data_IF_396583614500
#
_entry.id   IF_396583614500
#
_cell.length_a   1.000
_cell.length_b   1.000
_cell.length_c   1.000
_cell.angle_alpha   90.00
_cell.angle_beta   90.00
_cell.angle_gamma   90.00
#
_symmetry.space_group_name_H-M   'P 1'
#
loop_
_entity.id
_entity.type
_entity.pdbx_description
1 polymer ?
#
# COMPACT_ATOMS: atom_id res chain seq x y z
N UNK A 1 -25.36 -11.44 23.41
CA UNK A 1 -24.63 -10.86 23.07
C UNK A 1 -24.68 -9.99 22.10
N UNK A 2 -24.31 -8.55 21.93
CA UNK A 2 -24.05 -7.80 21.03
C UNK A 2 -23.45 -8.40 19.61
N UNK A 3 -24.05 -8.33 18.39
CA UNK A 3 -23.13 -8.58 16.72
C UNK A 3 -22.31 -7.75 17.05
N UNK A 4 -20.84 -7.29 16.51
CA UNK A 4 -20.68 -6.08 16.64
C UNK A 4 -19.27 -6.33 14.93
N UNK A 5 -20.65 -7.20 14.13
CA UNK A 5 -19.62 -7.58 12.59
C UNK A 5 -20.24 -6.34 11.86
N UNK A 6 -19.75 -6.35 11.15
CA UNK A 6 -19.62 -5.07 9.76
C UNK A 6 -19.09 -5.13 8.99
N UNK A 7 -19.15 -4.71 7.95
CA UNK A 7 -18.45 -4.20 6.50
C UNK A 7 -17.59 -3.67 6.34
N UNK A 8 -16.60 -3.28 5.74
CA UNK A 8 -15.79 -2.43 5.29
C UNK A 8 -15.38 -2.24 3.60
N UNK A 9 -14.77 -1.73 2.80
CA UNK A 9 -14.98 -2.01 1.50
C UNK A 9 -15.45 -3.54 0.90
N UNK A 10 -16.57 -3.82 1.11
CA UNK A 10 -16.89 -4.91 0.76
C UNK A 10 -16.49 -6.03 1.33
N UNK A 11 -15.72 -5.99 2.20
CA UNK A 11 -15.06 -7.28 3.38
C UNK A 11 -15.95 -7.06 4.57
N UNK A 12 -16.15 -8.30 4.62
CA UNK A 12 -16.60 -9.17 6.16
C UNK A 12 -15.51 -8.68 6.92
N UNK A 13 -15.96 -8.20 8.26
CA UNK A 13 -15.67 -8.12 9.27
C UNK A 13 -15.73 -8.39 10.72
N UNK A 14 -15.14 -9.10 11.93
CA UNK A 14 -16.07 -10.04 13.09
C UNK A 14 -16.27 -8.95 13.57
N UNK A 15 -15.31 -7.53 13.59
CA UNK A 15 -15.45 -6.52 14.51
C UNK A 15 -14.77 -5.11 13.88
N UNK A 16 -15.04 -4.16 14.09
CA UNK A 16 -14.77 -2.54 12.91
C UNK A 16 -13.22 -2.31 13.51
N UNK A 17 -12.65 -3.13 14.35
CA UNK A 17 -11.12 -2.83 14.77
C UNK A 17 -10.29 -3.18 13.83
N UNK A 18 -9.82 -2.32 13.45
CA UNK A 18 -9.22 -2.56 11.63
C UNK A 18 -7.33 -2.23 12.00
N UNK A 19 -6.39 -3.44 12.38
CA UNK A 19 -4.70 -2.80 12.90
C UNK A 19 -4.38 -1.88 11.38
N UNK A 20 -3.81 -1.18 11.76
CA UNK A 20 -3.26 -0.04 10.65
C UNK A 20 -1.73 -0.05 10.37
N UNK A 21 -1.54 -0.03 9.13
CA UNK A 21 -0.49 -0.24 8.06
C UNK A 21 0.64 0.25 9.19
N UNK A 22 1.48 -0.30 9.79
CA UNK A 22 2.60 0.31 10.87
C UNK A 22 4.06 -1.20 10.56
N UNK A 23 5.08 -0.55 12.12
CA UNK A 23 5.64 -1.92 12.49
C UNK A 23 5.35 -2.95 12.87
N UNK A 24 4.00 -2.62 13.23
CA UNK A 24 3.09 -4.19 13.98
C UNK A 24 2.58 -5.07 12.95
N UNK A 25 2.90 -4.67 11.74
CA UNK A 25 1.81 -5.37 10.60
C UNK A 25 3.03 -5.83 9.58
N UNK A 26 4.40 -5.86 10.16
CA UNK A 26 5.44 -6.15 8.76
C UNK A 26 6.00 -7.24 8.98
N UNK A 27 5.48 -8.43 9.79
CA UNK A 27 5.70 -9.86 9.41
C UNK A 27 4.22 -10.63 10.06
N UNK A 28 4.04 -11.97 8.77
CA UNK A 28 3.18 -12.93 9.38
C UNK A 28 3.22 -13.41 10.64
N UNK A 29 4.20 -13.68 11.62
CA UNK A 29 4.38 -13.63 12.98
C UNK A 29 3.37 -12.23 13.78
N UNK A 30 3.97 -11.30 13.49
CA UNK A 30 2.94 -10.32 14.11
C UNK A 30 1.40 -9.98 14.29
N UNK A 31 1.11 -10.21 12.65
CA UNK A 31 -0.03 -10.39 11.73
C UNK A 31 -1.10 -11.21 12.58
N UNK A 32 -0.37 -12.76 12.99
CA UNK A 32 -1.12 -13.47 14.07
C UNK A 32 -1.18 -13.47 15.08
N UNK A 33 -0.36 -12.59 15.48
CA UNK A 33 -0.92 -12.06 16.76
C UNK A 33 -1.81 -10.78 17.63
N UNK A 34 -1.75 -10.02 16.62
CA UNK A 34 -2.48 -8.99 16.13
C UNK A 34 -4.23 -9.46 15.94
N UNK A 35 -4.40 -10.78 15.13
CA UNK A 35 -5.77 -11.44 14.73
C UNK A 35 -5.99 -12.32 16.11
N UNK A 36 -5.13 -12.72 17.33
CA UNK A 36 -5.24 -13.74 18.14
C UNK A 36 -5.76 -12.71 19.31
N UNK A 37 -5.31 -11.06 19.10
CA UNK A 37 -5.09 -10.18 20.07
C UNK A 37 -7.13 -9.23 19.71
N UNK A 38 -7.49 -9.95 18.46
CA UNK A 38 -9.00 -9.58 18.66
C UNK A 38 -9.21 -8.89 17.10
N UNK A 39 -8.34 -8.51 16.13
CA UNK A 39 -8.31 -7.80 15.03
C UNK A 39 -9.32 -8.08 13.99
N UNK A 40 -9.84 -7.30 13.50
CA UNK A 40 -11.06 -7.54 12.41
C UNK A 40 -10.60 -7.77 10.90
N UNK A 41 -9.60 -6.92 10.36
CA UNK A 41 -8.62 -6.77 9.51
C UNK A 41 -7.33 -6.45 9.69
N UNK A 42 -6.47 -6.52 9.37
CA UNK A 42 -5.08 -6.40 9.13
C UNK A 42 -4.47 -5.43 7.84
N UNK A 43 -4.16 -4.28 7.75
CA UNK A 43 -3.29 -3.40 6.63
C UNK A 43 -2.27 -3.86 7.22
N UNK A 44 -1.40 -4.35 6.09
CA UNK A 44 0.12 -4.51 6.12
C UNK A 44 0.88 -3.35 6.04
N UNK A 45 2.27 -3.45 6.46
CA UNK A 45 3.14 -2.53 6.47
C UNK A 45 3.09 -1.86 4.80
N UNK A 46 3.24 -0.72 4.80
CA UNK A 46 3.20 0.04 3.38
C UNK A 46 4.04 -0.42 2.62
N UNK A 47 4.26 -0.60 1.41
CA UNK A 47 5.73 -1.02 0.80
C UNK A 47 5.58 0.93 -0.08
N UNK A 48 6.72 1.04 0.47
CA UNK A 48 6.86 3.03 -0.07
C UNK A 48 8.08 2.82 -1.30
N UNK A 49 7.54 3.15 -2.37
CA UNK A 49 8.49 3.38 -3.73
C UNK A 49 9.80 4.33 -3.35
N UNK A 50 9.30 5.15 -2.30
CA UNK A 50 10.27 6.22 -1.42
C UNK A 50 12.07 5.85 -1.24
N UNK A 51 11.47 4.57 -0.45
CA UNK A 51 12.22 3.45 0.34
C UNK A 51 13.12 2.61 -0.85
N UNK A 52 12.34 2.35 -1.83
CA UNK A 52 13.16 2.04 -3.11
C UNK A 52 14.65 2.80 -3.65
N UNK A 53 13.95 4.14 -3.73
CA UNK A 53 14.31 4.66 -4.02
C UNK A 53 15.83 5.37 -3.28
N UNK A 54 15.36 5.30 -2.49
CA UNK A 54 16.96 5.84 -1.34
C UNK A 54 17.38 4.61 -1.15
N UNK A 55 17.38 3.21 -1.12
CA UNK A 55 18.00 2.03 -1.46
C UNK A 55 18.73 2.26 -2.27
N UNK A 56 18.73 2.08 -3.45
CA UNK A 56 19.07 2.24 -4.31
C UNK A 56 20.30 3.64 -4.66
N UNK A 57 20.03 4.98 -4.22
CA UNK A 57 21.32 5.39 -4.09
C UNK A 57 21.93 5.43 -3.13
N UNK A 58 21.46 5.04 -1.94
CA UNK A 58 22.41 4.50 -1.10
C UNK A 58 23.49 3.23 -1.40
N UNK A 59 23.38 2.15 -2.50
CA UNK A 59 23.99 1.52 -2.99
C UNK A 59 24.66 1.54 -4.33
N UNK A 60 24.21 2.80 -4.78
CA UNK A 60 24.96 3.64 -5.75
C UNK A 60 25.92 4.40 -5.39
N UNK A 61 25.96 4.83 -4.02
CA UNK A 61 26.98 5.47 -3.70
C UNK A 61 28.38 4.52 -3.09
N UNK A 62 28.29 3.35 -3.07
CA UNK A 62 29.24 2.05 -3.37
C UNK A 62 29.91 1.92 -4.29
N UNK A 63 29.26 1.90 -5.32
CA UNK A 63 29.62 1.93 -6.70
C UNK A 63 30.04 2.85 -7.83
N UNK A 64 30.50 3.57 -7.32
CA UNK A 64 30.76 5.04 -8.16
C UNK A 64 31.86 4.37 -9.16
N UNK A 65 31.41 4.41 -10.18
CA UNK A 65 32.05 4.18 -11.64
C UNK A 65 31.91 3.52 -12.57
N UNK A 66 30.46 2.80 -12.86
CA UNK A 66 29.46 1.98 -13.37
C UNK A 66 28.36 2.87 -13.92
N UNK A 67 27.74 2.39 -15.47
CA UNK A 67 26.83 2.57 -15.92
C UNK A 67 25.56 1.81 -15.73
N UNK A 68 25.20 1.60 -13.96
CA UNK A 68 24.34 0.88 -13.51
C UNK A 68 23.27 1.12 -12.60
N UNK A 69 22.65 2.30 -12.72
CA UNK A 69 22.30 2.74 -11.80
C UNK A 69 20.55 2.51 -11.68
N UNK A 70 20.52 2.89 -13.30
CA UNK A 70 18.99 1.37 -13.58
C UNK A 70 18.62 0.43 -13.31
N UNK A 71 20.12 -0.36 -13.48
CA UNK A 71 20.00 -1.71 -13.06
C UNK A 71 19.76 -1.49 -11.72
N UNK A 72 20.50 -1.49 -11.09
CA UNK A 72 19.95 -1.05 -9.10
C UNK A 72 18.65 -0.81 -8.65
N UNK A 73 18.30 0.08 -9.41
CA UNK A 73 17.13 0.73 -9.43
C UNK A 73 16.04 -0.46 -9.41
N UNK A 74 16.05 -1.27 -10.85
CA UNK A 74 15.18 -2.63 -11.05
C UNK A 74 15.06 -3.70 -10.41
N UNK A 75 16.69 -3.70 -9.93
CA UNK A 75 17.22 -4.80 -9.07
C UNK A 75 16.37 -4.70 -7.18
N UNK A 76 16.62 -3.69 -6.71
CA UNK A 76 16.34 -3.58 -5.30
C UNK A 76 14.39 -3.51 -5.55
N UNK A 77 14.06 -2.53 -6.51
CA UNK A 77 12.38 -2.53 -6.94
C UNK A 77 11.81 -4.08 -7.17
N UNK A 78 12.24 -5.01 -7.66
CA UNK A 78 12.02 -5.83 -7.63
C UNK A 78 12.36 -7.12 -6.42
N UNK A 79 12.96 -6.81 -6.19
CA UNK A 79 13.14 -7.60 -4.36
C UNK A 79 12.64 -6.93 -3.36
N UNK A 80 11.83 -5.67 -3.20
CA UNK A 80 11.15 -5.65 -2.33
C UNK A 80 9.85 -5.77 -2.89
N UNK A 81 9.28 -5.88 -3.77
CA UNK A 81 8.13 -6.35 -4.63
C UNK A 81 8.13 -7.59 -4.08
N UNK A 82 9.05 -8.43 -4.47
CA UNK A 82 8.65 -10.28 -3.93
C UNK A 82 9.10 -9.99 -2.65
N UNK A 83 9.74 -9.55 -1.61
CA UNK A 83 9.18 -9.40 -0.08
C UNK A 83 7.83 -9.42 0.03
N UNK A 84 7.57 -8.18 -0.15
CA UNK A 84 6.08 -7.81 0.03
C UNK A 84 5.36 -8.77 -0.37
N UNK A 85 4.91 -9.54 -1.46
CA UNK A 85 4.36 -10.73 -2.23
C UNK A 85 4.60 -11.82 -1.35
N UNK A 86 5.65 -12.22 -0.81
CA UNK A 86 5.72 -12.76 0.08
C UNK A 86 5.13 -13.20 1.91
N UNK A 87 5.01 -11.10 2.03
CA UNK A 87 4.54 -11.23 3.12
C UNK A 87 3.18 -11.20 3.48
N UNK A 88 2.52 -11.02 2.32
CA UNK A 88 1.22 -11.12 1.65
C UNK A 88 0.75 -13.09 1.86
N UNK A 89 1.44 -13.31 1.05
CA UNK A 89 1.58 -15.10 1.21
C UNK A 89 1.62 -15.52 2.19
N UNK A 90 2.27 -14.95 3.46
CA UNK A 90 2.81 -15.88 4.17
C UNK A 90 2.00 -15.79 5.57
N UNK A 91 1.14 -13.99 5.53
CA UNK A 91 0.23 -13.93 6.10
C UNK A 91 -1.08 -14.54 6.04
N UNK A 92 -1.65 -14.64 4.49
CA UNK A 92 -2.78 -15.13 4.44
C UNK A 92 -2.63 -17.11 4.66
N UNK A 93 -1.31 -17.58 5.27
CA UNK A 93 -1.53 -19.03 5.76
C UNK A 93 -2.23 -18.80 7.19
N UNK A 94 -1.44 -17.54 7.49
CA UNK A 94 -1.55 -18.11 9.35
C UNK A 94 -2.83 -17.01 10.17
N UNK A 95 -2.96 -16.19 9.13
CA UNK A 95 -4.12 -15.41 9.64
C UNK A 95 -5.46 -15.80 8.82
N UNK A 96 -6.90 -15.61 9.44
CA UNK A 96 -8.34 -15.97 9.09
C UNK A 96 -8.74 -14.81 8.66
N UNK A 97 -8.44 -13.42 9.37
CA UNK A 97 -9.32 -12.56 9.11
C UNK A 97 -8.63 -11.52 7.45
N UNK A 98 -9.63 -10.46 7.02
CA UNK A 98 -9.14 -10.26 6.09
C UNK A 98 -7.84 -9.53 6.02
N UNK A 99 -6.88 -9.41 4.72
CA UNK A 99 -5.78 -9.38 4.89
C UNK A 99 -5.83 -8.05 3.98
N UNK A 100 -4.99 -6.44 4.05
CA UNK A 100 -5.28 -5.50 3.18
C UNK A 100 -3.49 -5.57 3.09
N UNK A 101 -3.23 -4.90 1.73
CA UNK A 101 -1.91 -4.50 1.34
C UNK A 101 -1.81 -3.19 1.02
N UNK A 102 -0.84 -2.78 1.66
CA UNK A 102 -0.90 -1.01 1.72
C UNK A 102 -0.04 -0.79 0.70
N UNK A 103 0.50 0.38 -0.24
CA UNK A 103 0.70 0.97 -0.66
C UNK A 103 1.52 2.46 -1.27
N UNK A 104 2.46 2.93 -1.43
CA UNK A 104 2.58 4.04 -1.24
C UNK A 104 3.81 4.79 -2.47
N UNK A 105 3.11 4.76 -3.84
CA UNK A 105 3.76 4.80 -5.05
C UNK A 105 3.99 6.79 -5.45
N UNK A 106 5.13 6.99 -5.99
CA UNK A 106 5.33 8.14 -6.06
C UNK A 106 4.83 8.16 -7.75
N UNK A 107 5.37 7.68 -8.86
CA UNK A 107 4.52 7.32 -10.13
C UNK A 107 3.42 7.10 -10.36
N UNK A 108 2.94 6.97 -11.77
CA UNK A 108 1.73 6.78 -12.12
C UNK A 108 2.17 5.00 -12.61
N UNK A 109 3.38 4.89 -13.22
CA UNK A 109 3.70 3.20 -13.32
C UNK A 109 3.74 2.10 -12.26
N UNK A 110 4.33 2.93 -11.40
CA UNK A 110 4.02 2.12 -9.58
C UNK A 110 3.07 1.44 -9.27
N UNK A 111 2.06 2.29 -9.31
CA UNK A 111 0.49 1.93 -8.68
C UNK A 111 -0.12 0.33 -9.35
N UNK A 112 0.28 0.87 -10.91
CA UNK A 112 -0.69 -0.47 -11.14
C UNK A 112 0.10 -2.02 -11.63
N UNK A 113 1.55 -1.82 -11.54
CA UNK A 113 2.09 -2.93 -11.31
C UNK A 113 2.48 -3.96 -10.24
N UNK A 114 2.75 -2.71 -9.06
CA UNK A 114 2.12 -3.44 -7.83
C UNK A 114 0.74 -4.10 -7.45
N UNK A 115 0.02 -3.44 -7.79
CA UNK A 115 -1.61 -3.87 -7.87
C UNK A 115 -1.92 -5.13 -8.09
N UNK A 116 -0.91 -5.08 -9.10
CA UNK A 116 -1.67 -7.15 -10.01
C UNK A 116 -1.10 -7.94 -9.39
N UNK A 117 0.20 -7.47 -8.71
CA UNK A 117 1.28 -8.22 -8.34
C UNK A 117 0.50 -9.21 -6.61
N UNK A 118 0.26 -7.99 -5.94
CA UNK A 118 -0.68 -7.58 -4.67
C UNK A 118 -1.81 -8.93 -4.85
N UNK A 119 -2.83 -8.42 -5.97
CA UNK A 119 -3.44 -9.12 -5.99
C UNK A 119 -3.97 -10.71 -6.62
N UNK A 120 -2.34 -11.21 -7.10
CA UNK A 120 -2.14 -12.41 -7.05
C UNK A 120 -1.53 -12.79 -6.46
N UNK A 121 -1.57 -12.76 -5.41
CA UNK A 121 -0.61 -12.70 -4.05
C UNK A 121 -1.81 -12.92 -2.67
N UNK A 122 -2.86 -12.68 -3.37
CA UNK A 122 -3.98 -13.14 -2.80
C UNK A 122 -4.41 -12.78 -0.96
N UNK A 123 -4.25 -10.39 -1.57
CA UNK A 123 -4.37 -9.74 -0.91
C UNK A 123 -6.24 -9.51 -0.65
N UNK A 124 -7.16 -9.38 0.25
CA UNK A 124 -8.51 -9.60 -0.12
C UNK A 124 -9.00 -8.04 -0.32
N UNK A 125 -7.82 -6.89 -0.40
CA UNK A 125 -8.49 -5.36 -0.73
C UNK A 125 -6.99 -4.17 -0.71
N UNK A 126 -6.86 -3.59 -1.70
CA UNK A 126 -5.24 -2.31 -1.68
C UNK A 126 -5.67 -0.99 -1.08
N UNK A 127 -5.07 -0.85 0.11
CA UNK A 127 -4.49 0.55 0.71
C UNK A 127 -3.98 0.97 -0.24
N UNK A 128 -4.30 2.08 -0.69
CA UNK A 128 -3.45 3.19 -1.66
C UNK A 128 -3.01 4.30 -0.63
N UNK A 129 -2.13 4.57 -0.30
CA UNK A 129 -1.42 5.51 0.32
C UNK A 129 -1.10 6.87 -0.71
N UNK A 130 -2.09 7.65 -0.70
CA UNK A 130 -1.82 9.33 -1.41
C UNK A 130 -1.14 10.37 -0.43
N UNK A 131 -0.54 9.89 0.76
CA UNK A 131 -0.06 11.32 1.65
C UNK A 131 0.70 11.82 1.09
N UNK A 132 0.62 12.71 0.64
CA UNK A 132 2.41 13.90 -0.26
C UNK A 132 1.91 15.50 0.65
N UNK A 133 2.97 15.76 0.65
CA UNK A 133 3.13 17.55 1.03
C UNK A 133 3.61 18.20 -0.22
N UNK A 134 2.55 18.81 -0.94
CA UNK A 134 2.65 20.10 -2.02
C UNK A 134 3.19 20.81 -1.45
N UNK A 135 4.85 20.95 -1.76
CA UNK A 135 5.58 22.12 -1.54
C UNK A 135 6.32 22.95 -2.85
N UNK A 136 5.93 22.42 -4.19
CA UNK A 136 6.37 23.02 -5.13
C UNK A 136 5.83 23.86 -5.71
N UNK A 137 6.31 24.88 -6.20
CA UNK A 137 6.19 26.20 -6.58
C UNK A 137 5.14 26.54 -7.97
N UNK A 138 5.16 24.79 -8.65
CA UNK A 138 4.44 24.72 -9.27
C UNK A 138 3.12 24.03 -9.12
N UNK A 139 2.97 23.69 -7.98
CA UNK A 139 1.36 23.54 -8.05
C UNK A 139 0.27 24.48 -8.34
N UNK A 140 -0.60 23.17 -9.45
CA UNK A 140 -1.26 24.01 -9.81
C UNK A 140 -3.01 23.88 -9.06
N UNK A 141 -3.61 24.41 -8.86
CA UNK A 141 -4.63 24.55 -8.07
C UNK A 141 -5.75 23.05 -8.48
N UNK A 142 -6.41 22.41 -7.50
CA UNK A 142 -7.00 20.98 -7.97
C UNK A 142 -5.99 19.99 -8.78
N UNK A 143 -4.61 20.06 -8.86
CA UNK A 143 -3.84 19.11 -9.57
C UNK A 143 -3.88 17.94 -8.44
N UNK A 144 -3.51 17.89 -7.29
CA UNK A 144 -3.65 17.12 -6.42
C UNK A 144 -4.84 16.25 -6.23
N UNK A 145 -5.83 17.05 -5.96
CA UNK A 145 -7.17 16.14 -6.03
C UNK A 145 -7.49 15.44 -7.14
N UNK A 146 -7.32 15.97 -8.44
CA UNK A 146 -7.09 15.33 -9.78
C UNK A 146 -6.21 14.20 -9.54
N UNK A 147 -5.32 14.09 -8.95
CA UNK A 147 -4.45 12.74 -9.19
C UNK A 147 -5.07 11.62 -8.35
N UNK A 148 -5.97 11.56 -7.43
CA UNK A 148 -6.35 10.51 -6.40
C UNK A 148 -7.38 9.98 -7.57
N UNK A 149 -7.77 11.24 -8.49
CA UNK A 149 -9.38 10.19 -9.29
C UNK A 149 -8.44 9.31 -10.34
N UNK A 150 -7.12 10.23 -11.11
CA UNK A 150 -6.65 9.46 -12.15
C UNK A 150 -6.11 8.06 -11.46
N UNK A 151 -5.03 8.44 -10.42
CA UNK A 151 -4.53 6.74 -9.61
C UNK A 151 -5.75 5.58 -9.70
N UNK A 152 -7.22 6.20 -8.52
CA UNK A 152 -8.38 5.31 -8.54
C UNK A 152 -8.49 4.61 -10.12
N UNK A 153 -8.69 5.71 -10.52
CA UNK A 153 -9.53 5.29 -12.15
C UNK A 153 -8.62 4.25 -12.62
N UNK A 154 -7.30 4.12 -12.99
CA UNK A 154 -6.44 3.51 -13.15
C UNK A 154 -6.41 1.80 -13.05
N UNK A 155 -5.89 1.87 -11.44
CA UNK A 155 -6.24 0.93 -11.12
C UNK A 155 -7.39 0.00 -10.87
N UNK A 156 -8.58 0.40 -10.68
CA UNK A 156 -10.22 -0.35 -11.48
C UNK A 156 -10.00 -0.55 -12.48
N UNK A 157 -8.99 -0.42 -13.94
CA UNK A 157 -8.76 -0.87 -14.78
C UNK A 157 -8.36 -2.49 -14.96
N UNK A 158 -7.28 -2.77 -13.86
CA UNK A 158 -6.32 -3.30 -13.57
C UNK A 158 -6.36 -4.61 -12.70
N UNK A 159 -6.98 -4.07 -11.44
CA UNK A 159 -7.08 -4.90 -10.76
C UNK A 159 -9.14 -5.34 -10.12
N UNK A 160 -9.21 -6.53 -9.75
CA UNK A 160 -10.72 -6.37 -9.37
C UNK A 160 -10.69 -6.32 -7.83
N UNK A 161 -9.82 -6.33 -7.10
CA UNK A 161 -9.91 -6.24 -5.44
C UNK A 161 -10.41 -4.77 -5.20
N UNK A 162 -11.33 -4.71 -3.62
CA UNK A 162 -12.00 -3.70 -3.59
C UNK A 162 -10.84 -2.40 -2.94
N UNK A 163 -10.53 -1.05 -3.26
CA UNK A 163 -9.33 -0.74 -3.60
C UNK A 163 -9.69 1.05 -2.25
N UNK A 164 -8.92 1.08 -1.41
CA UNK A 164 -9.09 1.69 -0.06
C UNK A 164 -8.45 3.18 -0.14
N UNK A 165 -8.49 4.24 -0.76
CA UNK A 165 -7.69 5.00 -0.86
C UNK A 165 -7.86 5.93 0.50
N UNK A 166 -6.63 6.33 1.00
CA UNK A 166 -6.15 6.71 2.20
C UNK A 166 -5.79 8.27 2.21
N UNK A 167 -6.44 9.05 2.86
CA UNK A 167 -6.17 10.86 2.16
C UNK A 167 -5.57 11.00 3.49
N UNK A 168 -4.55 12.44 3.20
CA UNK A 168 -3.81 13.36 4.04
C UNK A 168 -4.97 14.21 4.64
N UNK A 169 -4.49 14.92 5.76
CA UNK A 169 -5.24 15.47 6.13
C UNK A 169 -4.93 17.15 5.13
N UNK A 170 -4.38 17.26 4.70
CA UNK A 170 -4.11 18.57 3.81
C UNK A 170 -4.94 18.69 2.46
N UNK A 171 -5.85 18.09 2.76
CA UNK A 171 -6.67 18.41 1.35
C UNK A 171 -7.71 19.46 1.70
N UNK A 172 -8.09 20.39 1.24
CA UNK A 172 -9.09 21.34 1.32
C UNK A 172 -10.35 21.18 1.68
N UNK A 173 -11.21 19.94 0.81
CA UNK A 173 -12.42 19.72 0.71
C UNK A 173 -12.30 17.97 0.78
N UNK A 174 -12.06 17.14 2.07
CA UNK A 174 -11.74 15.76 1.52
C UNK A 174 -13.32 14.98 1.13
N UNK A 175 -14.48 15.49 1.44
CA UNK A 175 -16.21 15.36 0.79
C UNK A 175 -16.13 16.03 -0.40
N UNK A 176 -15.61 16.76 -1.17
CA UNK A 176 -15.77 17.08 -2.34
C UNK A 176 -14.87 16.16 -3.09
N UNK A 177 -14.19 15.35 -2.34
CA UNK A 177 -13.37 14.41 -3.31
C UNK A 177 -14.35 12.42 -3.71
N UNK A 178 -14.54 12.53 -2.92
CA UNK A 178 -15.61 11.33 -2.50
C UNK A 178 -16.89 11.17 -3.36
#
# INVERSE_FOLDING_TARGET
>A
MTKIETTYAGLKLKNPIIVASSGLTDSAAKNQKMEKAGAGAIVLKSLFEEQILHETASMSKHYSGMDGCDYLETYVRQNQLANYIKLIADTKKVCTIPVIASISCYDDAGWTEFAQQIEQAGADAIEVNMMALQTGTDYTYGSFEKRHIEVLTQLQKVVGLPIIIKLGSNLTCPPALI
#
